data_IF_843896770294
#
_entry.id   IF_843896770294
#
_cell.length_a   1.000
_cell.length_b   1.000
_cell.length_c   1.000
_cell.angle_alpha   90.00
_cell.angle_beta   90.00
_cell.angle_gamma   90.00
#
_symmetry.space_group_name_H-M   'P 1'
#
loop_
_entity.id
_entity.type
_entity.pdbx_description
1 polymer ?
#
# COMPACT_ATOMS: atom_id res chain seq x y z
N UNK A 1 11.65 6.36 12.16
CA UNK A 1 10.48 5.09 12.31
C UNK A 1 9.58 5.86 12.41
N UNK A 2 8.39 5.28 11.33
CA UNK A 2 7.01 6.28 10.70
C UNK A 2 6.41 5.88 12.06
N UNK A 3 6.56 5.23 13.58
CA UNK A 3 5.84 5.18 14.44
C UNK A 3 6.27 5.78 15.20
N UNK A 4 7.27 6.85 15.36
CA UNK A 4 7.95 7.73 16.32
C UNK A 4 7.67 8.91 15.49
N UNK A 5 7.04 9.74 16.40
CA UNK A 5 5.98 10.75 16.34
C UNK A 5 6.78 11.94 16.11
N UNK A 6 8.49 11.87 17.11
CA UNK A 6 9.09 12.93 17.58
C UNK A 6 9.84 12.94 16.53
N UNK A 7 10.36 11.64 15.46
CA UNK A 7 10.89 11.66 14.28
C UNK A 7 9.90 12.49 13.31
N UNK A 8 8.72 11.93 12.86
CA UNK A 8 7.97 12.51 12.22
C UNK A 8 7.67 14.13 12.00
N UNK A 9 7.52 14.27 13.30
CA UNK A 9 7.93 16.05 13.21
C UNK A 9 8.51 16.91 13.19
N UNK A 10 10.01 16.20 13.75
CA UNK A 10 10.91 16.67 13.39
C UNK A 10 11.53 16.84 12.08
N UNK A 11 11.20 15.78 11.01
CA UNK A 11 11.41 15.74 9.98
C UNK A 11 10.57 17.27 9.13
N UNK A 12 9.72 17.16 9.10
CA UNK A 12 8.39 18.10 8.87
C UNK A 12 9.04 19.86 9.14
N UNK A 13 9.14 19.89 10.30
CA UNK A 13 9.69 21.08 10.60
C UNK A 13 11.48 21.41 10.08
N UNK A 14 12.02 20.16 9.96
CA UNK A 14 13.10 20.63 9.22
C UNK A 14 13.74 20.92 7.73
N UNK A 15 12.55 20.98 7.11
CA UNK A 15 12.16 20.68 5.43
C UNK A 15 11.32 21.69 5.09
N UNK A 16 11.35 22.08 3.55
CA UNK A 16 10.09 22.53 3.00
C UNK A 16 9.80 21.50 2.08
N UNK A 17 8.59 20.70 2.96
CA UNK A 17 7.89 19.55 2.21
C UNK A 17 7.03 20.05 1.53
N UNK A 18 6.88 19.05 0.31
CA UNK A 18 5.42 19.22 -0.65
C UNK A 18 4.78 18.25 -0.79
N UNK A 19 5.31 16.99 -0.55
CA UNK A 19 4.34 15.77 -0.50
C UNK A 19 5.89 14.78 0.43
N UNK A 20 4.80 13.92 1.39
CA UNK A 20 5.11 12.92 2.12
C UNK A 20 4.58 11.58 1.46
N UNK A 21 6.02 10.68 1.05
CA UNK A 21 5.09 9.61 0.46
C UNK A 21 5.49 8.64 1.64
N UNK A 22 4.28 7.85 1.82
CA UNK A 22 4.73 6.47 2.85
C UNK A 22 4.69 5.06 1.93
N UNK A 23 5.75 4.67 1.62
CA UNK A 23 5.99 2.99 1.00
C UNK A 23 6.45 2.09 2.06
N UNK A 24 6.37 2.35 3.54
CA UNK A 24 6.78 1.89 4.48
C UNK A 24 5.93 0.83 5.29
N UNK A 25 5.88 -0.54 5.07
CA UNK A 25 4.84 -1.34 5.57
C UNK A 25 5.60 -2.55 6.12
N UNK A 26 4.70 -3.27 7.22
CA UNK A 26 5.19 -4.85 7.51
C UNK A 26 4.49 -5.50 6.44
N UNK A 27 5.42 -6.24 5.64
CA UNK A 27 4.51 -6.64 4.65
C UNK A 27 4.29 -8.21 4.19
N UNK A 28 4.63 -9.23 5.53
CA UNK A 28 4.63 -10.50 5.65
C UNK A 28 3.41 -10.60 6.14
N UNK A 29 2.50 -11.36 4.78
CA UNK A 29 1.00 -11.33 5.27
C UNK A 29 0.82 -12.65 6.28
N UNK A 30 1.79 -13.56 5.93
CA UNK A 30 1.78 -14.71 6.87
C UNK A 30 2.04 -14.55 8.28
N UNK A 31 3.34 -13.85 8.18
CA UNK A 31 3.86 -13.18 9.89
C UNK A 31 3.22 -12.22 10.84
N UNK A 32 2.05 -11.60 9.95
CA UNK A 32 1.49 -10.90 10.36
C UNK A 32 0.58 -11.55 11.38
N UNK A 33 -0.25 -12.40 11.00
CA UNK A 33 -0.90 -13.86 12.33
C UNK A 33 -0.26 -13.90 13.63
N UNK A 34 0.70 -13.84 13.28
CA UNK A 34 1.88 -14.22 15.03
C UNK A 34 2.47 -12.81 15.34
N UNK A 35 2.63 -11.90 14.67
CA UNK A 35 3.54 -10.48 15.59
C UNK A 35 2.21 -9.64 15.06
N UNK A 36 0.77 -9.72 14.81
CA UNK A 36 -0.19 -8.52 14.94
C UNK A 36 0.27 -7.07 15.56
N UNK A 37 1.07 -7.10 16.40
CA UNK A 37 1.45 -6.32 17.42
C UNK A 37 2.44 -5.00 16.75
N UNK A 38 3.52 -5.90 15.92
CA UNK A 38 4.39 -5.05 14.66
C UNK A 38 3.91 -4.39 13.55
N UNK A 39 2.72 -5.28 13.02
CA UNK A 39 1.77 -5.29 12.06
C UNK A 39 0.91 -3.95 12.34
N UNK A 40 0.23 -4.14 13.25
CA UNK A 40 -0.22 -2.74 13.74
C UNK A 40 0.46 -1.73 13.83
N UNK A 41 1.35 -1.66 14.63
CA UNK A 41 2.55 -0.46 15.14
C UNK A 41 2.57 0.09 13.78
N UNK A 42 2.88 -0.72 12.47
CA UNK A 42 3.64 -0.08 11.52
C UNK A 42 2.60 0.42 10.49
N UNK A 43 1.50 -0.69 10.25
CA UNK A 43 0.41 -0.07 9.39
C UNK A 43 -0.55 0.40 9.86
N UNK A 44 -0.72 0.86 11.10
CA UNK A 44 -1.87 1.16 11.58
C UNK A 44 -1.53 2.67 12.56
N UNK A 45 -0.55 2.80 13.28
CA UNK A 45 0.19 3.77 13.95
C UNK A 45 0.88 4.02 13.10
N UNK A 46 1.94 3.61 12.57
CA UNK A 46 2.51 4.84 11.84
C UNK A 46 1.93 5.81 10.61
N UNK A 47 0.96 5.06 9.85
CA UNK A 47 0.14 5.61 9.37
C UNK A 47 -0.93 7.53 9.68
N UNK A 48 -1.11 6.75 10.86
CA UNK A 48 -1.54 7.46 11.56
C UNK A 48 -0.85 8.94 12.23
N UNK A 49 -0.08 8.49 12.33
CA UNK A 49 1.43 9.31 13.25
C UNK A 49 1.70 10.52 11.91
N UNK A 50 1.96 9.70 10.52
CA UNK A 50 2.31 10.67 9.38
C UNK A 50 0.78 11.44 8.93
N UNK A 51 0.00 11.43 9.28
CA UNK A 51 -1.37 11.55 8.78
C UNK A 51 -1.99 12.92 9.50
N UNK A 52 -1.61 12.99 10.99
CA UNK A 52 -1.25 13.96 11.55
C UNK A 52 -0.90 14.96 11.73
N UNK A 53 0.85 14.31 11.59
CA UNK A 53 1.66 15.52 10.78
C UNK A 53 1.56 16.20 9.75
N UNK A 54 0.70 15.57 8.41
CA UNK A 54 0.48 16.09 7.44
C UNK A 54 -0.72 17.11 7.49
N UNK A 55 -1.52 16.53 8.41
CA UNK A 55 -2.82 17.83 8.64
C UNK A 55 -2.09 19.09 8.94
N UNK A 56 -1.29 19.06 10.23
CA UNK A 56 -0.97 20.07 10.93
C UNK A 56 -0.28 20.73 10.22
N UNK A 57 0.86 20.06 9.05
CA UNK A 57 1.91 20.56 8.24
C UNK A 57 1.04 21.14 6.94
N UNK A 58 -0.03 21.49 6.80
CA UNK A 58 -0.47 21.78 5.63
C UNK A 58 0.19 20.32 4.40
N UNK A 59 0.91 19.44 4.33
CA UNK A 59 1.36 18.42 3.57
C UNK A 59 0.89 17.23 2.93
N UNK A 60 0.36 17.25 1.61
CA UNK A 60 -0.11 15.63 1.31
C UNK A 60 0.29 14.49 0.96
N UNK A 61 -0.30 13.63 1.85
CA UNK A 61 0.08 12.38 2.22
C UNK A 61 -0.13 11.66 1.06
N UNK A 62 0.64 10.56 0.35
CA UNK A 62 0.73 9.52 -0.66
C UNK A 62 0.71 8.46 0.09
N UNK A 63 0.17 7.42 0.18
CA UNK A 63 0.05 6.11 1.41
C UNK A 63 -0.03 4.92 0.18
N UNK A 64 0.85 4.05 0.39
CA UNK A 64 0.60 2.88 -0.45
C UNK A 64 -0.29 1.57 0.25
N UNK A 65 -1.39 1.75 0.09
CA UNK A 65 -1.69 0.33 0.38
C UNK A 65 -2.29 -0.85 -0.19
N UNK A 66 -3.41 -2.20 -0.33
CA UNK A 66 -3.23 -3.42 -1.13
C UNK A 66 -4.89 -3.48 -0.78
N UNK A 67 -4.64 -4.41 -1.93
CA UNK A 67 -5.94 -4.98 -2.47
C UNK A 67 -6.49 -6.22 -1.37
N UNK A 68 -5.54 -6.28 -0.38
CA UNK A 68 -5.75 -7.12 1.00
C UNK A 68 -6.90 -7.11 1.60
N UNK A 69 -7.25 -5.55 1.56
CA UNK A 69 -8.53 -4.80 2.46
C UNK A 69 -9.76 -5.77 1.73
N UNK A 70 -10.16 -6.59 0.90
CA UNK A 70 -10.98 -6.86 0.26
C UNK A 70 -11.18 -8.09 0.46
N UNK A 71 -12.14 -8.76 0.75
CA UNK A 71 -12.35 -10.34 1.38
C UNK A 71 -12.33 -11.44 -0.16
N UNK A 72 -11.75 -10.83 -1.11
CA UNK A 72 -11.62 -11.74 -2.08
C UNK A 72 -12.95 -12.36 -2.91
N UNK A 73 -14.72 -12.30 -2.68
CA UNK A 73 -15.48 -12.88 -2.84
C UNK A 73 -16.39 -12.21 -4.02
N UNK A 74 -15.64 -10.99 -4.18
CA UNK A 74 -16.27 -10.44 -5.41
C UNK A 74 -16.13 -11.27 -6.86
N UNK A 75 -16.86 -11.46 -7.58
CA UNK A 75 -16.75 -12.32 -9.06
C UNK A 75 -15.48 -11.38 -10.12
N UNK A 76 -16.39 -9.90 -9.94
CA UNK A 76 -16.03 -8.54 -10.77
C UNK A 76 -14.74 -7.65 -10.29
N UNK A 77 -14.24 -6.93 -10.44
CA UNK A 77 -13.15 -6.10 -10.26
C UNK A 77 -14.06 -5.37 -8.87
N UNK A 78 -13.04 -5.08 -7.86
CA UNK A 78 -13.38 -4.28 -6.91
C UNK A 78 -13.24 -3.04 -7.62
N UNK A 79 -13.62 -1.90 -6.81
CA UNK A 79 -13.95 -0.64 -6.65
C UNK A 79 -13.77 0.14 -5.54
N UNK A 80 -13.37 1.49 -5.70
CA UNK A 80 -12.68 2.29 -4.51
C UNK A 80 -13.28 2.42 -3.35
N UNK A 81 -14.77 2.39 -3.79
CA UNK A 81 -15.87 2.25 -2.66
C UNK A 81 -16.46 1.52 -2.54
N UNK A 82 -15.81 0.32 -2.96
CA UNK A 82 -16.13 -1.14 -2.58
C UNK A 82 -16.64 -1.36 -1.07
N UNK A 83 -17.30 -1.90 -0.24
CA UNK A 83 -17.17 -2.23 1.10
C UNK A 83 -15.87 -3.06 1.57
N UNK A 84 -14.86 -2.59 2.16
CA UNK A 84 -13.31 -3.30 2.77
C UNK A 84 -13.75 -4.60 3.92
N UNK A 85 -13.84 -5.49 3.66
CA UNK A 85 -13.91 -6.57 4.44
C UNK A 85 -12.72 -7.54 4.54
N UNK A 86 -11.44 -7.13 5.11
CA UNK A 86 -9.94 -8.24 4.97
C UNK A 86 -10.08 -9.03 6.29
N UNK A 87 -9.97 -10.49 5.59
CA UNK A 87 -9.69 -11.77 6.23
C UNK A 87 -8.40 -11.90 6.75
N UNK A 88 -7.60 -11.31 6.62
CA UNK A 88 -6.58 -11.70 7.30
C UNK A 88 -5.67 -10.01 8.33
N UNK A 89 -5.05 -10.79 9.08
CA UNK A 89 -4.30 -9.36 9.78
C UNK A 89 -3.34 -8.71 9.64
N UNK A 90 -3.01 -9.27 8.09
CA UNK A 90 -1.94 -8.03 7.31
C UNK A 90 -2.62 -7.06 6.86
N UNK A 91 -4.24 -7.81 6.17
CA UNK A 91 -5.24 -6.73 5.36
C UNK A 91 -6.15 -5.72 6.45
N UNK A 92 -6.28 -6.32 7.21
CA UNK A 92 -6.92 -6.06 8.97
C UNK A 92 -6.24 -4.38 9.14
N UNK A 93 -4.66 -4.73 8.92
CA UNK A 93 -3.55 -3.76 9.53
C UNK A 93 -3.39 -2.27 8.69
N UNK A 94 -3.85 -2.44 7.33
CA UNK A 94 -3.19 -1.71 6.53
C UNK A 94 -4.96 -1.24 6.51
N UNK A 95 -6.23 -1.47 6.47
CA UNK A 95 -7.26 -0.94 6.52
C UNK A 95 -7.46 0.03 7.62
N UNK A 96 -6.84 -0.35 9.03
CA UNK A 96 -7.24 0.42 10.19
C UNK A 96 -6.29 1.64 9.69
N UNK A 97 -4.93 1.43 9.08
CA UNK A 97 -4.14 2.52 8.30
C UNK A 97 -5.02 3.86 7.58
N UNK A 98 -5.70 2.99 6.41
CA UNK A 98 -5.98 3.98 5.99
C UNK A 98 -7.34 4.71 6.63
N UNK A 99 -8.61 3.92 7.20
CA UNK A 99 -9.01 4.61 8.09
C UNK A 99 -8.53 6.12 8.36
N UNK A 100 -7.02 5.71 9.62
CA UNK A 100 -6.79 6.64 10.02
C UNK A 100 -6.73 7.71 9.43
N UNK A 101 -5.73 7.16 7.68
CA UNK A 101 -5.42 8.39 7.25
C UNK A 101 -6.71 9.05 6.81
N UNK A 102 -7.57 8.23 6.47
CA UNK A 102 -8.80 9.74 6.30
C UNK A 102 -9.43 10.42 7.55
N UNK A 103 -9.68 9.68 8.66
CA UNK A 103 -10.25 10.26 10.10
C UNK A 103 -9.37 11.41 10.14
N UNK A 104 -7.95 11.34 9.85
CA UNK A 104 -7.16 13.05 9.96
C UNK A 104 -7.68 13.92 9.51
N UNK A 105 -8.28 13.80 8.43
CA UNK A 105 -8.45 15.31 7.30
C UNK A 105 -7.38 15.59 6.90
N UNK A 106 -6.40 15.15 6.66
CA UNK A 106 -5.10 15.34 5.79
C UNK A 106 -5.80 15.26 4.30
N UNK A 107 -4.65 16.12 3.36
CA UNK A 107 -4.90 15.65 1.99
C UNK A 107 -4.45 14.46 1.51
N UNK A 108 -4.87 13.64 0.98
CA UNK A 108 -4.28 12.24 0.80
C UNK A 108 -4.62 11.87 -0.53
N UNK A 109 -4.07 10.40 -1.15
CA UNK A 109 -3.61 9.85 -1.89
C UNK A 109 -3.41 8.55 -1.73
N UNK A 110 -4.10 7.69 -1.53
CA UNK A 110 -4.04 6.31 -1.02
C UNK A 110 -4.14 5.37 -2.13
N UNK A 111 -2.91 4.90 -2.85
CA UNK A 111 -3.06 3.57 -4.04
C UNK A 111 -2.80 2.19 -3.17
N UNK A 112 -4.13 1.51 -3.14
CA UNK A 112 -4.07 -0.27 -3.13
C UNK A 112 -3.60 -0.60 -4.66
N UNK A 113 -2.03 -1.66 -4.23
CA UNK A 113 -1.77 -2.09 -4.61
C UNK A 113 -2.13 -3.13 -4.77
N UNK A 114 -1.61 -4.58 -6.16
CA UNK A 114 -1.75 -5.97 -6.14
C UNK A 114 -0.71 -6.64 -6.10
N UNK A 115 -0.22 -7.49 -5.71
CA UNK A 115 0.71 -8.36 -5.82
C UNK A 115 1.74 -7.94 -6.31
N UNK A 116 2.64 -7.05 -5.63
CA UNK A 116 3.96 -6.55 -6.03
C UNK A 116 5.05 -6.56 -6.42
N UNK A 117 5.81 -6.79 -7.28
CA UNK A 117 7.08 -7.62 -7.57
C UNK A 117 8.35 -6.50 -8.27
N UNK A 118 9.39 -6.87 -8.04
CA UNK A 118 10.63 -5.65 -8.45
C UNK A 118 11.54 -6.88 -7.93
N UNK A 119 13.12 -6.27 -8.94
CA UNK A 119 14.33 -6.10 -8.09
C UNK A 119 14.58 -6.44 -7.04
N UNK A 120 14.24 -5.53 -5.85
CA UNK A 120 14.72 -6.11 -4.75
C UNK A 120 13.79 -6.87 -3.59
N UNK A 121 14.19 -6.87 -2.83
CA UNK A 121 13.95 -7.49 -1.52
C UNK A 121 12.83 -8.54 -2.45
N UNK A 122 12.18 -10.04 -1.34
CA UNK A 122 11.83 -11.22 -1.26
C UNK A 122 11.25 -10.52 -2.04
N UNK A 123 10.19 -11.75 -3.43
CA UNK A 123 8.55 -11.37 -3.76
C UNK A 123 8.44 -13.02 -4.48
N UNK A 124 7.37 -13.07 -4.52
CA UNK A 124 7.05 -14.52 -4.95
C UNK A 124 7.34 -14.80 -6.49
N UNK A 125 7.62 -13.90 -7.20
CA UNK A 125 8.25 -14.22 -8.90
C UNK A 125 9.70 -14.86 -8.08
N UNK A 126 10.15 -14.40 -7.42
CA UNK A 126 11.77 -14.36 -7.39
C UNK A 126 12.09 -15.34 -6.59
N UNK A 127 11.23 -15.78 -5.64
CA UNK A 127 10.95 -17.35 -4.53
C UNK A 127 10.65 -18.26 -5.81
N UNK A 128 9.98 -18.37 -6.44
CA UNK A 128 9.07 -19.27 -7.85
C UNK A 128 10.63 -19.53 -8.65
N UNK A 129 10.91 -18.09 -9.32
CA UNK A 129 12.62 -18.44 -10.45
C UNK A 129 13.87 -19.57 -9.39
N UNK A 130 14.00 -18.89 -7.67
CA UNK A 130 14.83 -19.99 -6.96
C UNK A 130 14.67 -21.00 -6.63
N UNK A 131 13.44 -21.79 -6.70
CA UNK A 131 12.76 -22.98 -6.58
C UNK A 131 13.20 -23.49 -7.74
N UNK A 132 12.57 -23.25 -9.15
CA UNK A 132 12.56 -23.61 -10.22
C UNK A 132 13.88 -24.35 -10.41
N UNK A 133 15.19 -24.13 -9.88
CA UNK A 133 16.74 -24.08 -10.01
C UNK A 133 16.96 -25.44 -9.37
N UNK A 134 15.81 -25.90 -8.20
CA UNK A 134 16.93 -26.45 -7.39
C UNK A 134 15.67 -27.67 -7.29
N UNK A 135 14.66 -27.55 -7.58
CA UNK A 135 13.12 -28.39 -7.48
C UNK A 135 12.53 -29.09 -8.95
N UNK A 136 11.76 -30.21 -9.17
CA UNK A 136 11.96 -30.80 -10.27
C UNK A 136 10.49 -30.37 -10.84
N UNK A 137 9.47 -30.37 -9.31
CA UNK A 137 8.34 -29.79 -9.81
C UNK A 137 7.72 -28.71 -8.30
N UNK A 138 7.08 -27.69 -8.52
CA UNK A 138 6.76 -26.50 -7.73
C UNK A 138 5.04 -26.66 -8.15
N UNK A 139 4.80 -26.76 -6.71
CA UNK A 139 2.53 -26.73 -6.46
C UNK A 139 2.79 -25.10 -6.37
N UNK A 140 2.06 -24.66 -7.40
CA UNK A 140 1.08 -23.53 -6.97
C UNK A 140 -0.17 -22.96 -6.70
N UNK A 141 -0.92 -22.59 -6.09
CA UNK A 141 -2.25 -22.19 -5.86
C UNK A 141 -2.78 -21.83 -6.92
N UNK A 142 -4.07 -22.35 -7.41
CA UNK A 142 -4.70 -21.68 -8.78
C UNK A 142 -6.22 -21.00 -8.63
N UNK A 143 -6.49 -21.49 -7.67
CA UNK A 143 -7.92 -20.61 -7.22
C UNK A 143 -7.77 -19.36 -6.63
N UNK A 144 -6.57 -18.86 -6.40
CA UNK A 144 -6.35 -17.32 -5.94
C UNK A 144 -6.14 -16.60 -7.19
N UNK A 145 -6.52 -15.32 -7.44
CA UNK A 145 -6.65 -14.44 -8.61
C UNK A 145 -5.94 -13.13 -8.39
N UNK A 146 -5.28 -12.55 -9.07
CA UNK A 146 -5.21 -11.28 -8.81
C UNK A 146 -4.25 -10.36 -9.88
N UNK A 147 -3.33 -9.05 -10.16
CA UNK A 147 -3.43 -8.61 -10.87
C UNK A 147 -1.14 -8.36 -10.08
N UNK A 148 -0.68 -8.70 -10.59
CA UNK A 148 0.81 -8.82 -10.90
C UNK A 148 1.69 -7.35 -11.43
N UNK A 149 1.95 -6.72 -10.35
CA UNK A 149 1.91 -5.06 -10.85
C UNK A 149 3.62 -4.68 -10.16
N UNK A 150 4.09 -4.72 -11.10
CA UNK A 150 5.76 -4.16 -11.30
C UNK A 150 6.25 -2.70 -10.25
N UNK A 151 6.88 -3.02 -9.35
CA UNK A 151 7.10 -1.68 -8.70
C UNK A 151 7.75 -0.81 -9.91
N UNK A 152 8.65 -0.80 -10.67
CA UNK A 152 8.82 0.14 -12.32
C UNK A 152 7.38 0.73 -12.26
N UNK A 153 5.99 -0.01 -12.16
CA UNK A 153 4.45 1.18 -13.43
C UNK A 153 4.51 1.53 -11.72
N UNK A 154 4.76 0.94 -10.83
CA UNK A 154 3.78 1.93 -9.31
C UNK A 154 4.89 3.08 -9.13
N UNK A 155 6.11 2.97 -9.24
CA UNK A 155 7.29 4.53 -9.83
C UNK A 155 6.76 5.29 -10.36
N UNK A 156 6.26 4.85 -11.59
CA UNK A 156 6.26 5.75 -12.81
C UNK A 156 4.93 6.38 -12.52
N UNK A 157 3.84 5.30 -12.09
CA UNK A 157 2.56 6.34 -12.56
C UNK A 157 2.97 7.13 -10.41
N UNK A 158 3.03 7.06 -9.52
CA UNK A 158 3.65 7.88 -8.23
C UNK A 158 4.13 9.10 -9.09
N UNK A 159 5.02 9.04 -9.59
CA UNK A 159 6.32 10.48 -10.01
C UNK A 159 4.90 10.83 -10.82
N UNK A 160 4.83 10.30 -11.86
CA UNK A 160 3.56 11.34 -12.85
C UNK A 160 2.88 12.06 -11.84
N UNK A 161 2.22 11.62 -11.40
CA UNK A 161 1.24 11.38 -10.08
C UNK A 161 1.43 13.30 -9.53
N UNK A 162 2.55 12.99 -8.64
CA UNK A 162 3.55 14.04 -7.97
C UNK A 162 3.70 15.10 -9.06
N UNK A 163 4.31 14.72 -10.02
CA UNK A 163 4.73 15.72 -11.06
C UNK A 163 3.50 16.29 -11.38
N UNK A 164 2.08 16.11 -11.93
CA UNK A 164 1.29 16.85 -12.27
C UNK A 164 0.36 17.58 -10.96
N UNK A 165 0.34 17.33 -9.89
CA UNK A 165 -0.19 17.71 -8.87
C UNK A 165 0.65 18.71 -8.07
N UNK A 166 2.07 18.37 -8.84
CA UNK A 166 2.89 19.74 -8.22
C UNK A 166 2.77 20.84 -9.04
N UNK A 167 2.24 20.67 -10.19
CA UNK A 167 2.23 22.29 -11.44
C UNK A 167 1.08 22.55 -11.26
N UNK A 168 -0.02 21.98 -10.65
CA UNK A 168 -1.30 22.01 -11.12
C UNK A 168 -2.04 22.40 -9.15
N UNK A 169 -3.29 23.01 -8.95
CA UNK A 169 -3.76 23.36 -8.01
C UNK A 169 -5.16 22.11 -7.65
N UNK A 170 -4.73 21.10 -6.64
CA UNK A 170 -4.86 19.72 -7.20
C UNK A 170 -6.47 20.16 -6.01
N UNK A 171 -7.67 20.28 -6.65
CA UNK A 171 -9.28 19.91 -6.22
C UNK A 171 -9.11 19.53 -5.13
N UNK A 172 -10.20 19.52 -4.16
CA UNK A 172 -10.70 18.45 -2.89
C UNK A 172 -10.98 17.88 -3.10
N UNK A 173 -11.21 17.43 -4.32
CA UNK A 173 -12.61 16.16 -5.16
C UNK A 173 -11.40 15.18 -5.49
N UNK A 174 -10.13 15.55 -5.60
CA UNK A 174 -9.60 14.84 -6.43
C UNK A 174 -8.54 13.94 -5.25
N UNK A 175 -8.70 14.48 -4.17
CA UNK A 175 -7.95 13.58 -2.81
C UNK A 175 -8.90 12.32 -2.48
N UNK A 176 -8.27 11.08 -2.23
CA UNK A 176 -9.35 9.76 -1.96
C UNK A 176 -8.34 8.69 -2.15
N UNK A 177 -8.96 7.49 -2.60
CA UNK A 177 -8.59 6.32 -2.72
C UNK A 177 -8.61 5.90 -4.00
N UNK A 178 -7.48 5.28 -4.59
CA UNK A 178 -7.40 5.06 -5.80
C UNK A 178 -6.52 3.43 -6.00
N UNK A 179 -7.10 2.84 -7.11
CA UNK A 179 -6.54 1.26 -7.23
C UNK A 179 -5.56 1.88 -8.14
N UNK A 180 -4.49 1.25 -7.92
CA UNK A 180 -3.07 1.60 -8.73
C UNK A 180 -2.59 -0.36 -8.74
N UNK A 181 -3.07 -1.07 -10.14
CA UNK A 181 -2.99 -1.86 -10.44
C UNK A 181 -2.50 -2.30 -11.91
N UNK A 182 -1.69 -3.57 -12.22
CA UNK A 182 -1.85 -3.63 -13.86
C UNK A 182 -3.24 -3.92 -14.45
N UNK A 183 -3.46 -4.06 -15.81
CA UNK A 183 -4.74 -4.65 -16.32
C UNK A 183 -4.01 -6.29 -16.53
N UNK A 184 -4.92 -6.78 -16.68
CA UNK A 184 -5.55 -8.15 -16.69
C UNK A 184 -5.31 -8.92 -14.90
N UNK A 185 -5.97 -10.67 -15.39
CA UNK A 185 -6.19 -11.27 -14.20
C UNK A 185 -5.26 -12.82 -14.64
N UNK A 186 -4.48 -12.84 -13.39
CA UNK A 186 -3.53 -14.30 -13.46
C UNK A 186 -4.44 -15.24 -12.14
N UNK A 187 -4.39 -16.27 -11.98
CA UNK A 187 -3.75 -16.63 -10.83
C UNK A 187 -2.75 -16.86 -10.40
N UNK A 188 -2.00 -17.43 -9.32
CA UNK A 188 -0.35 -17.68 -8.86
C UNK A 188 0.39 -18.61 -9.56
N UNK A 189 -0.85 -19.36 -10.45
CA UNK A 189 -0.49 -20.84 -11.35
C UNK A 189 0.23 -19.78 -12.89
N UNK A 190 -0.95 -18.94 -13.25
CA UNK A 190 -0.68 -18.76 -14.51
C UNK A 190 0.27 -17.36 -14.90
#
# INVERSE_FOLDING_TARGET
DIADEREVQKLLESRQIRWLGNGAAYTDVDGAESESTEAQRVNDQGPRILAEACAEWGVPLLHLSTDYVFDGNKTDAYLEEDLCNPINMYGHSKRLGEVEIIDSGCKHFIFRTSWVYGPFRENFLKTILGLAVVKKSISVVDDQTGLPTSTNLVSMIVEKFINLYTRENIADKDYGIYHLAALGKVSWYG
#
